data_IF_680644252808
#
_entry.id   IF_680644252808
#
_cell.length_a   1.000
_cell.length_b   1.000
_cell.length_c   1.000
_cell.angle_alpha   90.00
_cell.angle_beta   90.00
_cell.angle_gamma   90.00
#
_symmetry.space_group_name_H-M   'P 1'
#
loop_
_entity.id
_entity.type
_entity.pdbx_description
1 polymer ?
#
# COMPACT_ATOMS: atom_id res chain seq x y z
N UNK A 1 -3.23 -23.17 15.28
CA UNK A 1 -2.67 -22.67 14.02
C UNK A 1 -4.00 -23.26 13.18
N UNK A 2 -4.85 -21.61 12.75
CA UNK A 2 -6.06 -21.81 12.03
C UNK A 2 -5.51 -21.91 10.19
N UNK A 3 -6.47 -22.43 9.49
CA UNK A 3 -6.26 -23.07 8.28
C UNK A 3 -6.53 -21.45 7.43
N UNK A 4 -6.99 -20.18 8.52
CA UNK A 4 -6.98 -18.69 8.04
C UNK A 4 -5.48 -18.25 8.11
N UNK A 5 -4.98 -18.71 9.27
CA UNK A 5 -3.38 -17.92 9.08
C UNK A 5 -2.56 -18.62 8.37
N UNK A 6 -2.60 -19.57 7.84
CA UNK A 6 -1.53 -20.72 6.77
C UNK A 6 -1.94 -20.01 5.45
N UNK A 7 -3.38 -19.32 5.33
CA UNK A 7 -3.45 -18.57 4.19
C UNK A 7 -2.80 -17.03 3.67
N UNK A 8 -2.64 -16.39 5.01
CA UNK A 8 -2.46 -15.36 5.36
C UNK A 8 -0.66 -15.62 5.23
N UNK A 9 0.02 -16.17 5.59
CA UNK A 9 1.25 -16.63 5.27
C UNK A 9 1.47 -16.68 3.82
N UNK A 10 0.93 -17.63 2.87
CA UNK A 10 1.19 -17.71 2.00
C UNK A 10 1.15 -16.26 0.87
N UNK A 11 0.75 -15.07 0.86
CA UNK A 11 1.39 -13.52 0.40
C UNK A 11 1.92 -12.75 1.47
N UNK A 12 2.72 -12.74 0.82
CA UNK A 12 3.76 -11.84 1.80
C UNK A 12 4.50 -11.13 0.67
N UNK A 13 4.28 -9.54 0.88
CA UNK A 13 4.61 -8.59 -0.36
C UNK A 13 5.76 -7.81 0.55
N UNK A 14 6.74 -7.59 -0.74
CA UNK A 14 7.99 -7.23 0.05
C UNK A 14 8.85 -5.85 -1.03
N UNK A 15 8.57 -4.94 0.13
CA UNK A 15 8.53 -3.37 -0.07
C UNK A 15 9.95 -3.35 -1.03
N UNK A 16 10.79 -4.11 -0.44
CA UNK A 16 12.38 -3.59 -0.91
C UNK A 16 12.44 -4.24 -2.78
N UNK A 17 11.38 -4.23 -3.49
CA UNK A 17 11.64 -5.01 -5.01
C UNK A 17 10.33 -3.62 -5.69
N UNK A 18 11.27 -3.35 -7.16
CA UNK A 18 10.78 -2.45 -7.99
C UNK A 18 9.57 -3.71 -8.37
N UNK A 19 9.76 -4.92 -8.18
CA UNK A 19 8.25 -5.75 -8.02
C UNK A 19 6.67 -5.44 -7.31
N UNK A 20 7.18 -4.44 -6.18
CA UNK A 20 6.24 -4.60 -5.27
C UNK A 20 5.22 -3.49 -5.98
N UNK A 21 5.45 -2.14 -6.79
CA UNK A 21 5.11 -1.27 -7.19
C UNK A 21 4.44 -2.23 -8.67
N UNK A 22 4.88 -3.08 -9.61
CA UNK A 22 4.56 -3.74 -10.98
C UNK A 22 3.67 -4.83 -10.80
N UNK A 23 3.05 -5.44 -9.29
CA UNK A 23 2.69 -6.35 -8.49
C UNK A 23 1.08 -5.61 -8.67
N UNK A 24 1.19 -4.15 -8.61
CA UNK A 24 0.01 -3.44 -8.75
C UNK A 24 -0.57 -2.56 -9.27
N UNK A 25 0.53 -1.49 -9.84
CA UNK A 25 0.19 -0.59 -10.09
C UNK A 25 -0.13 -0.69 -12.42
N UNK A 26 -1.39 -0.10 -12.31
CA UNK A 26 -1.74 -0.64 -13.96
C UNK A 26 -2.26 -2.19 -14.41
N UNK A 27 -2.24 -2.52 -13.20
CA UNK A 27 -3.06 -3.89 -13.00
C UNK A 27 -4.93 -3.86 -12.74
N UNK A 28 -5.25 -4.98 -13.58
CA UNK A 28 -6.71 -4.73 -13.81
C UNK A 28 -7.46 -5.21 -12.55
N UNK A 29 -8.47 -5.24 -12.11
CA UNK A 29 -9.18 -6.06 -10.72
C UNK A 29 -9.32 -7.20 -11.06
N UNK A 30 -9.26 -8.19 -11.99
CA UNK A 30 -9.31 -9.47 -12.27
C UNK A 30 -7.37 -9.53 -11.55
N UNK A 31 -6.47 -8.95 -12.03
CA UNK A 31 -5.17 -9.12 -12.01
C UNK A 31 -5.19 -8.91 -10.42
N UNK A 32 -5.64 -7.97 -9.66
CA UNK A 32 -5.57 -7.27 -8.13
C UNK A 32 -6.08 -8.45 -7.59
N UNK A 33 -7.48 -8.86 -7.89
CA UNK A 33 -8.19 -10.35 -7.63
C UNK A 33 -7.50 -11.04 -7.17
N UNK A 34 -6.25 -11.83 -8.11
CA UNK A 34 -5.76 -12.89 -8.29
C UNK A 34 -4.51 -12.95 -7.13
N UNK A 35 -4.45 -11.46 -6.95
CA UNK A 35 -3.07 -11.09 -5.97
C UNK A 35 -3.91 -11.46 -4.39
N UNK A 36 -4.78 -10.57 -4.37
CA UNK A 36 -5.20 -10.19 -2.88
C UNK A 36 -6.58 -11.08 -2.60
N UNK A 37 -7.29 -12.16 -3.64
CA UNK A 37 -8.42 -12.08 -3.20
C UNK A 37 -9.60 -11.18 -3.96
N UNK A 38 -10.80 -11.87 -3.96
CA UNK A 38 -11.97 -11.15 -4.03
C UNK A 38 -12.10 -10.07 -3.67
N UNK A 39 -11.93 -8.65 -4.30
CA UNK A 39 -12.40 -7.26 -3.70
C UNK A 39 -13.81 -6.66 -3.95
N UNK A 40 -14.51 -5.80 -2.99
CA UNK A 40 -15.51 -5.62 -2.71
C UNK A 40 -15.53 -4.09 -3.57
N UNK A 41 -16.40 -3.46 -4.27
CA UNK A 41 -16.26 -1.98 -4.28
C UNK A 41 -17.37 -1.63 -3.18
N UNK A 42 -16.29 -0.11 -3.13
CA UNK A 42 -16.83 0.99 -1.54
C UNK A 42 -17.56 2.42 -1.98
N UNK A 43 -18.12 2.50 -1.06
CA UNK A 43 -19.10 3.92 -1.58
C UNK A 43 -17.99 5.02 -1.04
N UNK A 44 -17.39 5.19 -0.07
CA UNK A 44 -16.05 6.22 0.26
C UNK A 44 -15.46 6.31 -1.42
N UNK A 45 -15.29 7.48 -1.95
CA UNK A 45 -14.46 7.65 -3.44
C UNK A 45 -13.03 7.70 -3.28
N UNK A 46 -12.65 6.93 -4.63
CA UNK A 46 -11.03 7.66 -4.30
C UNK A 46 -11.09 8.81 -4.94
N UNK A 47 -10.26 9.50 -5.81
CA UNK A 47 -10.36 10.69 -6.83
C UNK A 47 -11.45 10.95 -7.47
N UNK A 48 -11.53 12.13 -7.87
CA UNK A 48 -12.79 12.28 -8.58
C UNK A 48 -12.76 11.17 -10.18
N UNK A 49 -13.28 10.55 -10.22
CA UNK A 49 -13.36 9.78 -11.65
C UNK A 49 -12.71 8.35 -11.71
N UNK A 50 -12.32 7.43 -10.13
CA UNK A 50 -11.78 6.78 -9.74
C UNK A 50 -13.29 6.22 -8.82
N UNK A 51 -12.56 4.55 -8.94
CA UNK A 51 -13.59 3.46 -8.43
C UNK A 51 -12.71 2.54 -7.26
N UNK A 52 -12.83 3.28 -5.59
CA UNK A 52 -12.55 2.68 -4.96
C UNK A 52 -13.31 0.67 -4.57
N UNK A 53 -11.75 -0.29 -4.53
CA UNK A 53 -12.50 -1.07 -3.68
C UNK A 53 -11.90 -1.85 -2.46
N UNK A 54 -12.25 -2.36 -2.24
CA UNK A 54 -11.71 -3.23 -0.66
C UNK A 54 -11.72 -4.34 -0.73
N UNK A 55 -10.37 -5.11 -0.06
CA UNK A 55 -9.75 -6.43 -0.46
C UNK A 55 -9.79 -6.58 1.53
N UNK A 56 -10.88 -6.97 2.30
CA UNK A 56 -11.05 -7.57 3.31
C UNK A 56 -10.20 -8.53 4.09
N UNK A 57 -9.59 -9.50 3.35
CA UNK A 57 -8.94 -10.71 3.53
C UNK A 57 -7.53 -10.46 3.96
N UNK A 58 -7.25 -8.83 3.27
CA UNK A 58 -5.21 -8.64 3.44
C UNK A 58 -5.61 -7.63 3.89
N UNK A 59 -6.78 -7.13 4.30
CA UNK A 59 -6.92 -5.60 5.24
C UNK A 59 -6.32 -4.54 4.30
N UNK A 60 -6.48 -3.87 2.64
CA UNK A 60 -6.27 -3.19 1.77
C UNK A 60 -7.24 -2.74 0.75
N UNK A 61 -7.16 -1.38 0.15
CA UNK A 61 -7.64 -1.22 -0.53
C UNK A 61 -7.40 -0.34 -1.73
N UNK A 62 -7.98 -0.64 -3.15
CA UNK A 62 -7.44 -0.15 -3.70
C UNK A 62 -8.14 1.18 -4.57
N UNK A 63 -7.65 2.15 -5.33
CA UNK A 63 -7.89 3.09 -6.45
C UNK A 63 -7.92 2.43 -7.41
N UNK A 64 -9.17 2.71 -8.50
CA UNK A 64 -9.11 2.41 -10.51
C UNK A 64 -9.51 3.53 -10.85
N UNK A 65 -8.70 3.79 -12.36
CA UNK A 65 -8.99 4.94 -13.15
C UNK A 65 -8.85 4.12 -13.81
N UNK A 66 -10.47 4.09 -15.30
CA UNK A 66 -10.30 3.30 -16.64
C UNK A 66 -10.10 1.73 -16.42
N UNK A 67 -10.79 1.04 -15.15
CA UNK A 67 -10.22 -0.07 -15.07
C UNK A 67 -8.84 -0.58 -14.67
N UNK A 68 -7.91 0.27 -14.47
CA UNK A 68 -6.21 -0.01 -13.61
C UNK A 68 -6.43 0.53 -12.88
N UNK A 69 -5.73 -0.53 -11.54
CA UNK A 69 -5.12 0.09 -10.19
C UNK A 69 -4.32 1.35 -10.17
N UNK A 70 -4.57 2.51 -9.74
CA UNK A 70 -3.48 3.74 -9.79
C UNK A 70 -2.96 3.76 -8.30
N UNK A 71 -3.59 3.08 -7.42
CA UNK A 71 -3.54 3.12 -5.78
C UNK A 71 -3.45 1.84 -5.07
N UNK A 72 -3.06 1.60 -4.21
CA UNK A 72 -3.09 0.12 -3.62
C UNK A 72 -2.59 0.37 -1.43
N UNK A 73 -3.51 0.62 -0.89
CA UNK A 73 -3.11 0.82 0.25
C UNK A 73 -3.10 0.08 1.21
N UNK A 74 -2.52 -0.98 2.08
CA UNK A 74 -2.35 -1.65 2.87
C UNK A 74 -2.29 -1.17 4.67
N UNK A 75 -3.13 -1.90 5.67
CA UNK A 75 -2.94 -1.23 6.74
C UNK A 75 -2.97 -2.95 7.55
N UNK A 76 -2.95 -2.42 9.13
CA UNK A 76 -2.37 -3.85 9.99
C UNK A 76 -3.52 -4.45 9.38
N UNK A 77 -3.89 -6.01 9.46
CA UNK A 77 -2.51 -6.62 9.56
C UNK A 77 -2.52 -7.38 8.26
N UNK A 78 -2.17 -6.56 7.47
CA UNK A 78 -1.77 -6.82 6.21
C UNK A 78 0.19 -7.58 6.25
N UNK A 79 0.05 -8.87 5.50
CA UNK A 79 1.70 -8.91 5.54
C UNK A 79 2.63 -8.37 5.13
N UNK A 80 2.78 -7.29 5.14
CA UNK A 80 3.77 -6.26 4.32
C UNK A 80 5.28 -6.65 5.15
N UNK A 81 5.60 -6.58 4.03
CA UNK A 81 8.05 -7.28 5.04
C UNK A 81 8.59 -6.19 4.24
N UNK A 82 9.58 -5.94 4.81
CA UNK A 82 11.17 -4.88 4.13
C UNK A 82 11.84 -6.05 5.03
N UNK A 83 13.16 -6.41 4.01
CA UNK A 83 14.39 -7.08 4.17
C UNK A 83 13.48 -7.68 5.89
N UNK A 84 12.75 -9.09 4.97
CA UNK A 84 12.03 -10.24 6.08
C UNK A 84 11.52 -9.51 7.16
N UNK A 85 11.46 -8.89 7.58
CA UNK A 85 10.76 -7.67 9.06
C UNK A 85 9.39 -7.86 8.52
N UNK A 86 8.22 -7.70 9.54
CA UNK A 86 6.86 -6.91 9.07
C UNK A 86 7.13 -5.48 9.35
N UNK A 87 6.55 -4.87 8.42
CA UNK A 87 6.84 -3.81 8.64
C UNK A 87 5.62 -3.21 9.67
N UNK A 88 4.75 -3.60 9.91
CA UNK A 88 3.23 -3.12 10.76
C UNK A 88 4.00 -3.33 12.48
N UNK A 89 4.55 -4.68 12.57
CA UNK A 89 5.28 -4.76 13.84
C UNK A 89 6.90 -4.01 13.85
N UNK A 90 7.57 -4.02 13.09
CA UNK A 90 8.78 -3.15 13.17
C UNK A 90 8.66 -1.68 12.77
N UNK A 91 7.87 -0.82 13.83
CA UNK A 91 7.74 0.80 12.92
C UNK A 91 8.94 1.42 12.68
N UNK A 92 9.74 0.97 13.39
CA UNK A 92 11.34 1.75 13.42
C UNK A 92 11.70 1.31 11.46
N UNK A 93 11.62 0.32 11.10
CA UNK A 93 12.20 -0.12 9.26
C UNK A 93 11.49 1.55 8.63
N UNK A 94 10.77 2.12 8.81
CA UNK A 94 10.32 3.36 8.30
C UNK A 94 11.21 4.19 7.57
N UNK A 95 12.28 4.45 8.87
CA UNK A 95 12.85 5.04 8.09
C UNK A 95 14.46 4.52 7.42
N UNK A 96 14.73 3.45 7.33
CA UNK A 96 15.19 2.90 6.24
C UNK A 96 14.84 2.54 4.91
N UNK A 97 13.05 2.20 4.59
CA UNK A 97 12.72 2.41 3.47
C UNK A 97 12.64 3.40 3.16
N UNK A 98 12.26 5.19 3.70
CA UNK A 98 12.85 6.29 3.50
C UNK A 98 14.01 6.58 2.99
N UNK A 99 14.80 6.00 3.46
CA UNK A 99 16.31 6.27 3.12
C UNK A 99 16.67 5.63 1.52
N UNK A 100 15.44 5.66 1.13
CA UNK A 100 15.59 4.37 -0.34
C UNK A 100 15.63 5.52 -1.29
N UNK A 101 15.11 6.27 -1.02
CA UNK A 101 13.72 7.61 -1.77
C UNK A 101 14.81 9.06 -1.62
N UNK A 102 15.96 9.37 -2.66
CA UNK A 102 16.23 10.54 -2.28
C UNK A 102 15.60 11.78 -2.20
N UNK A 103 14.13 11.32 -2.77
CA UNK A 103 13.42 12.65 -2.91
C UNK A 103 11.64 12.12 -2.16
N UNK A 104 12.57 11.37 -0.94
CA UNK A 104 11.47 11.50 0.08
C UNK A 104 11.12 12.11 0.42
N UNK A 105 9.64 13.07 0.79
CA UNK A 105 8.98 14.54 1.61
C UNK A 105 7.95 13.49 2.21
N UNK A 106 7.46 14.88 2.97
CA UNK A 106 6.28 14.71 4.09
C UNK A 106 5.65 15.65 3.79
N UNK A 107 4.04 14.99 3.69
CA UNK A 107 2.62 16.25 4.21
C UNK A 107 1.52 15.53 4.59
N UNK A 108 1.06 16.46 5.21
CA UNK A 108 0.07 16.03 6.09
C UNK A 108 -0.06 14.59 6.47
N UNK A 109 0.97 14.44 7.32
CA UNK A 109 0.90 12.94 8.06
C UNK A 109 1.94 11.84 7.02
N UNK A 110 1.95 12.23 5.85
CA UNK A 110 2.69 11.05 4.78
C UNK A 110 4.03 11.40 4.91
N UNK A 111 4.95 10.14 5.01
CA UNK A 111 6.01 10.19 3.96
C UNK A 111 6.20 9.60 2.98
N UNK A 112 6.27 10.56 1.82
CA UNK A 112 6.02 10.34 -0.05
C UNK A 112 7.00 9.65 -0.06
N UNK A 113 7.44 8.85 -1.06
CA UNK A 113 8.53 8.05 -1.69
C UNK A 113 8.46 8.21 -3.03
N UNK A 114 8.21 9.48 -4.06
CA UNK A 114 8.16 9.23 -5.38
C UNK A 114 8.72 8.28 -6.25
N UNK A 115 10.07 7.91 -6.55
CA UNK A 115 10.89 7.23 -7.03
C UNK A 115 10.36 5.69 -7.00
N UNK A 116 10.28 5.33 -5.50
CA UNK A 116 10.24 4.50 -5.06
C UNK A 116 8.08 3.98 -5.53
N UNK A 117 7.20 5.14 -5.22
CA UNK A 117 5.85 5.25 -5.60
C UNK A 117 5.33 5.07 -4.33
N UNK A 118 5.69 5.24 -3.06
CA UNK A 118 5.06 4.73 -1.66
C UNK A 118 5.16 5.89 -0.79
N UNK A 119 4.04 5.61 -0.06
CA UNK A 119 3.72 6.65 0.95
C UNK A 119 3.59 5.81 2.09
N UNK A 120 4.09 5.72 3.29
CA UNK A 120 3.82 5.72 5.00
C UNK A 120 3.27 6.93 5.42
N UNK A 121 2.43 6.37 6.80
CA UNK A 121 1.65 7.05 7.34
C UNK A 121 1.70 6.61 9.11
N UNK A 122 1.62 7.04 9.70
CA UNK A 122 1.08 6.29 11.14
C UNK A 122 2.34 6.09 12.17
N UNK A 123 3.59 6.01 11.15
CA UNK A 123 5.08 5.42 11.75
C UNK A 123 5.60 6.09 12.56
N UNK A 124 5.36 6.99 12.51
CA UNK A 124 6.28 8.50 13.01
C UNK A 124 5.37 9.03 14.57
N UNK A 125 4.05 8.60 14.80
CA UNK A 125 3.58 9.37 15.73
C UNK A 125 2.53 8.23 16.88
N UNK A 126 3.34 6.80 16.79
CA UNK A 126 2.69 5.84 17.27
C UNK A 126 1.09 5.48 17.55
N UNK A 127 0.74 6.05 16.17
CA UNK A 127 -0.79 5.99 16.51
C UNK A 127 -1.27 4.64 15.45
N UNK A 128 -1.57 3.68 16.26
CA UNK A 128 -1.32 2.45 15.23
C UNK A 128 -2.53 2.45 14.27
N UNK A 129 -3.77 3.33 14.54
CA UNK A 129 -5.05 3.64 13.58
C UNK A 129 -4.66 4.60 12.46
N UNK A 130 -3.59 4.94 12.57
CA UNK A 130 -2.95 5.54 11.12
C UNK A 130 -1.88 4.91 10.41
N UNK A 131 -1.63 3.53 10.98
CA UNK A 131 -0.64 2.81 9.74
C UNK A 131 -0.73 2.47 8.56
N UNK A 132 -0.84 2.71 7.42
CA UNK A 132 -0.44 2.26 6.13
C UNK A 132 0.17 2.74 5.52
N UNK A 133 0.74 1.54 4.56
CA UNK A 133 1.55 1.97 3.57
C UNK A 133 0.93 1.50 2.06
N UNK A 134 0.97 2.76 1.38
CA UNK A 134 0.26 2.84 -0.22
C UNK A 134 1.04 2.81 -0.97
N UNK A 135 1.15 1.99 -2.06
CA UNK A 135 1.61 2.63 -3.59
C UNK A 135 0.52 2.77 -4.33
N UNK A 136 1.98 3.17 -5.35
CA UNK A 136 0.81 4.72 -6.28
C UNK A 136 1.52 4.61 -7.51
N UNK A 137 0.71 5.21 -8.46
CA UNK A 137 1.29 5.32 -9.49
C UNK A 137 1.86 6.78 -9.84
N UNK A 138 3.18 6.75 -10.94
CA UNK A 138 3.97 7.99 -10.88
C UNK A 138 3.27 9.52 -11.52
N UNK A 139 3.02 10.41 -10.73
CA UNK A 139 2.58 12.11 -10.76
C UNK A 139 1.32 11.79 -9.55
N UNK A 140 1.12 10.71 -8.74
CA UNK A 140 -0.12 10.80 -8.12
C UNK A 140 0.17 11.54 -6.89
N UNK A 141 1.38 11.90 -6.26
CA UNK A 141 1.04 13.11 -5.14
C UNK A 141 2.35 14.44 -5.68
N UNK A 142 2.56 14.53 -7.07
CA UNK A 142 3.17 15.50 -7.43
C UNK A 142 2.76 17.00 -7.04
N UNK A 143 1.07 16.97 -7.43
CA UNK A 143 0.62 18.60 -6.78
C UNK A 143 0.32 18.71 -5.77
N UNK A 144 0.25 17.29 -4.71
CA UNK A 144 0.12 17.33 -3.19
C UNK A 144 1.33 17.42 -2.52
N UNK A 145 2.35 17.89 -2.54
CA UNK A 145 4.08 17.49 -2.41
C UNK A 145 4.38 18.80 -2.96
N UNK A 146 4.42 20.16 -3.19
CA UNK A 146 4.94 21.04 -3.60
C UNK A 146 4.58 21.99 -2.30
#
# INVERSE_FOLDING_TARGET
MTNREAAMISKRFDIASDAFRRDFIGKSRAEINAVLGEGRPTRRGALAGEKGVSYVSVNARAAFRDGYAVEVGFAPPAPIFFKRQSLFDHPALWREIAAMDVDTRENLGFLIMPNLGLTLTGFYDNDRSQLAVTVFEAGRWDDLSA
#
